data_IF_381525619244
#
_entry.id   IF_381525619244
#
_cell.length_a   1.000
_cell.length_b   1.000
_cell.length_c   1.000
_cell.angle_alpha   90.00
_cell.angle_beta   90.00
_cell.angle_gamma   90.00
#
_symmetry.space_group_name_H-M   'P 1'
#
loop_
_entity.id
_entity.type
_entity.pdbx_description
1 polymer ?
#
# COMPACT_ATOMS: atom_id res chain seq x y z
N UNK A 1 -4.33 -16.00 53.86
CA UNK A 1 -3.78 -14.78 52.73
C UNK A 1 -2.34 -14.85 51.96
N UNK A 2 -3.07 -14.88 51.07
CA UNK A 2 -1.64 -15.34 49.55
C UNK A 2 -1.63 -15.58 48.84
N UNK A 3 -2.95 -15.05 47.97
CA UNK A 3 -3.56 -15.39 46.80
C UNK A 3 -3.23 -13.95 45.96
N UNK A 4 -3.01 -13.31 46.10
CA UNK A 4 -3.11 -11.63 45.05
C UNK A 4 -2.16 -10.95 44.68
N UNK A 5 -1.12 -11.73 44.71
CA UNK A 5 0.53 -11.37 44.10
C UNK A 5 0.70 -12.13 42.80
N UNK A 6 0.40 -12.85 42.41
CA UNK A 6 0.75 -13.59 41.26
C UNK A 6 0.09 -13.34 39.83
N UNK A 7 -1.04 -12.44 40.13
CA UNK A 7 -1.73 -11.64 38.68
C UNK A 7 -0.65 -10.32 38.51
N UNK A 8 0.30 -9.79 38.63
CA UNK A 8 0.58 -8.42 38.83
C UNK A 8 1.92 -8.82 37.71
N UNK A 9 2.55 -10.26 38.55
CA UNK A 9 4.01 -10.54 37.41
C UNK A 9 3.77 -11.13 36.10
N UNK A 10 2.70 -11.59 36.07
CA UNK A 10 1.80 -11.97 34.41
C UNK A 10 1.37 -11.03 33.54
N UNK A 11 1.23 -9.83 33.99
CA UNK A 11 0.69 -8.87 33.38
C UNK A 11 1.89 -7.96 33.02
N UNK A 12 3.07 -8.04 33.62
CA UNK A 12 4.13 -7.31 33.42
C UNK A 12 4.56 -7.56 32.58
N UNK A 13 4.97 -9.39 32.86
CA UNK A 13 5.61 -10.35 31.65
C UNK A 13 4.88 -9.63 30.56
N UNK A 14 3.76 -9.81 30.07
CA UNK A 14 2.83 -9.69 29.08
C UNK A 14 2.98 -8.12 28.24
N UNK A 15 3.24 -6.94 29.35
CA UNK A 15 3.37 -6.20 28.75
C UNK A 15 5.10 -5.68 28.38
N UNK A 16 6.13 -6.46 28.83
CA UNK A 16 7.97 -6.44 28.19
C UNK A 16 7.42 -6.90 27.01
N UNK A 17 7.05 -8.19 27.04
CA UNK A 17 6.82 -8.50 25.50
C UNK A 17 6.04 -8.02 24.33
N UNK A 18 5.14 -6.87 24.62
CA UNK A 18 4.54 -5.87 23.96
C UNK A 18 5.28 -4.98 23.19
N UNK A 19 6.74 -4.21 23.62
CA UNK A 19 7.25 -3.79 23.11
C UNK A 19 9.33 -3.94 22.68
N UNK A 20 8.73 -5.17 22.10
CA UNK A 20 9.84 -6.43 21.02
C UNK A 20 8.79 -5.19 19.48
N UNK A 21 9.09 -4.37 19.04
CA UNK A 21 9.11 -3.91 17.87
C UNK A 21 10.13 -4.86 17.05
N UNK A 22 9.72 -5.90 16.99
CA UNK A 22 10.81 -7.12 16.12
C UNK A 22 10.63 -6.84 14.51
N UNK A 23 11.30 -5.93 14.22
CA UNK A 23 11.67 -5.75 12.62
C UNK A 23 11.38 -7.19 12.20
N UNK A 24 10.48 -7.72 11.61
CA UNK A 24 10.27 -9.29 10.80
C UNK A 24 11.66 -9.13 10.20
N UNK A 25 12.52 -10.39 10.80
CA UNK A 25 13.38 -10.83 9.66
C UNK A 25 12.85 -10.53 8.40
N UNK A 26 13.03 -9.96 7.46
CA UNK A 26 13.06 -9.70 6.04
C UNK A 26 14.06 -10.97 5.77
N UNK A 27 13.44 -12.20 5.09
CA UNK A 27 14.15 -13.32 5.03
C UNK A 27 15.13 -13.53 3.90
N UNK A 28 15.91 -13.31 4.19
CA UNK A 28 17.68 -13.20 3.25
C UNK A 28 17.52 -13.86 2.00
N UNK A 29 16.26 -14.53 1.99
CA UNK A 29 16.02 -15.25 0.51
C UNK A 29 16.42 -14.25 -0.75
N UNK A 30 16.16 -13.38 -0.76
CA UNK A 30 16.29 -12.50 -1.90
C UNK A 30 16.92 -13.40 -3.63
N UNK A 31 16.03 -14.86 -3.68
CA UNK A 31 16.05 -15.33 -4.83
C UNK A 31 14.82 -14.67 -5.59
N UNK A 32 15.17 -13.60 -5.82
CA UNK A 32 14.84 -12.74 -7.42
C UNK A 32 16.59 -12.18 -7.85
N UNK A 33 16.88 -13.69 -8.22
CA UNK A 33 17.99 -13.60 -8.93
C UNK A 33 17.89 -12.60 -9.93
N UNK A 34 18.43 -11.88 -10.41
CA UNK A 34 18.05 -11.22 -11.92
C UNK A 34 18.10 -12.24 -13.26
N UNK A 35 17.01 -12.74 -13.04
CA UNK A 35 16.85 -13.78 -14.74
C UNK A 35 16.14 -12.08 -15.37
N UNK A 36 17.11 -11.60 -16.23
CA UNK A 36 16.78 -11.07 -17.16
C UNK A 36 15.46 -11.65 -18.29
N UNK A 37 14.56 -12.01 -18.16
CA UNK A 37 14.08 -12.74 -19.16
C UNK A 37 14.22 -12.27 -20.51
N UNK A 38 14.33 -13.45 -21.16
CA UNK A 38 14.88 -12.59 -22.71
C UNK A 38 13.51 -12.37 -23.47
N UNK A 39 12.10 -12.67 -22.86
CA UNK A 39 11.19 -11.59 -23.78
C UNK A 39 9.79 -11.72 -22.23
N UNK A 40 9.42 -10.92 -21.78
CA UNK A 40 9.01 -10.53 -20.81
C UNK A 40 7.75 -9.40 -21.13
N UNK A 41 6.31 -10.18 -21.88
CA UNK A 41 5.36 -9.74 -21.87
C UNK A 41 4.95 -9.09 -20.28
N UNK A 42 4.78 -8.00 -19.64
CA UNK A 42 4.99 -7.35 -18.93
C UNK A 42 3.31 -6.84 -18.61
N UNK A 43 2.45 -7.36 -17.73
CA UNK A 43 0.95 -6.83 -17.96
C UNK A 43 0.59 -6.25 -16.26
N UNK A 44 0.02 -5.28 -15.94
CA UNK A 44 -0.36 -4.36 -14.87
C UNK A 44 -2.04 -5.08 -14.66
N UNK A 45 -2.74 -6.11 -13.85
CA UNK A 45 -3.95 -6.54 -13.63
C UNK A 45 -4.47 -6.24 -11.90
N UNK A 46 -5.47 -5.91 -12.07
CA UNK A 46 -6.56 -6.06 -10.65
C UNK A 46 -6.68 -7.32 -10.41
N UNK A 47 -6.53 -8.19 -10.08
CA UNK A 47 -6.86 -9.57 -9.74
C UNK A 47 -6.49 -10.54 -8.87
N UNK A 48 -5.88 -11.68 -8.76
CA UNK A 48 -5.89 -12.60 -7.38
C UNK A 48 -4.88 -13.72 -8.39
N UNK A 49 -4.05 -14.19 -7.27
CA UNK A 49 -3.03 -15.11 -7.28
C UNK A 49 -2.91 -16.53 -6.55
N UNK A 50 -2.74 -17.32 -6.65
CA UNK A 50 -2.12 -18.15 -5.89
C UNK A 50 -0.71 -18.66 -5.76
N UNK A 51 -1.20 -18.42 -4.05
CA UNK A 51 0.88 -18.76 -3.51
C UNK A 51 1.07 -20.34 -3.36
N UNK A 52 2.35 -21.16 -4.25
CA UNK A 52 3.18 -22.02 -3.83
C UNK A 52 4.20 -21.35 -3.84
N UNK A 53 5.57 -22.12 -4.01
CA UNK A 53 6.55 -22.04 -4.43
C UNK A 53 6.99 -20.68 -5.08
N UNK A 54 5.85 -20.31 -6.17
CA UNK A 54 6.24 -19.22 -6.92
C UNK A 54 4.54 -18.61 -6.56
N UNK A 55 4.35 -17.22 -7.36
CA UNK A 55 2.89 -16.45 -7.67
C UNK A 55 2.15 -16.76 -8.54
N UNK A 56 1.46 -17.59 -8.97
CA UNK A 56 0.61 -18.12 -10.26
C UNK A 56 -0.86 -17.54 -10.23
N UNK A 57 -0.63 -17.09 -10.93
CA UNK A 57 -1.53 -16.02 -12.07
C UNK A 57 -2.57 -17.03 -12.15
N UNK A 58 -3.55 -16.45 -11.43
CA UNK A 58 -5.28 -17.01 -11.53
C UNK A 58 -6.19 -16.19 -11.81
N UNK A 59 -6.19 -14.80 -11.84
CA UNK A 59 -7.28 -14.37 -12.62
C UNK A 59 -6.90 -12.58 -12.66
N UNK A 60 -7.59 -11.85 -13.64
CA UNK A 60 -7.43 -10.02 -13.53
C UNK A 60 -7.98 -9.45 -14.46
N UNK A 61 -7.76 -8.36 -14.25
CA UNK A 61 -8.70 -7.28 -15.67
C UNK A 61 -7.67 -6.08 -15.43
N UNK A 62 -7.91 -5.54 -16.46
CA UNK A 62 -7.06 -4.37 -16.18
C UNK A 62 -8.08 -2.97 -15.53
N UNK A 63 -7.20 -2.22 -15.22
CA UNK A 63 -6.93 -1.02 -14.34
C UNK A 63 -8.64 0.05 -14.64
N UNK A 64 -8.47 -0.28 -15.53
CA UNK A 64 -9.49 0.32 -17.01
C UNK A 64 -10.78 -0.04 -16.81
N UNK A 65 -11.03 -1.41 -16.71
CA UNK A 65 -12.42 -2.28 -16.67
C UNK A 65 -12.52 -1.96 -15.01
N UNK A 66 -11.72 -2.12 -14.08
CA UNK A 66 -11.48 -2.29 -13.16
C UNK A 66 -12.55 -0.88 -12.42
N UNK A 67 -12.04 0.05 -12.72
CA UNK A 67 -12.71 0.99 -12.47
C UNK A 67 -14.31 1.56 -13.19
N UNK A 68 -14.49 0.87 -14.48
CA UNK A 68 -15.75 1.12 -14.63
C UNK A 68 -17.31 0.54 -13.93
N UNK A 69 -16.65 -0.92 -13.46
CA UNK A 69 -17.39 -2.06 -13.02
C UNK A 69 -17.63 -1.62 -11.05
N UNK A 70 -18.97 -2.53 -10.76
CA UNK A 70 -19.13 -2.41 -9.40
C UNK A 70 -17.85 -3.52 -8.98
N UNK A 71 -17.21 -3.31 -8.16
CA UNK A 71 -16.12 -4.58 -6.76
C UNK A 71 -16.91 -5.70 -7.05
N UNK A 72 -18.21 -5.72 -6.69
CA UNK A 72 -18.76 -7.41 -6.43
C UNK A 72 -19.12 -7.78 -7.83
N UNK A 73 -19.61 -7.33 -9.29
CA UNK A 73 -19.38 -8.03 -10.37
C UNK A 73 -17.65 -8.49 -10.62
N UNK A 74 -17.11 -7.28 -10.41
CA UNK A 74 -15.62 -7.79 -10.72
C UNK A 74 -15.24 -8.65 -10.15
N UNK A 75 -15.74 -9.18 -8.96
CA UNK A 75 -15.43 -10.49 -8.21
C UNK A 75 -15.68 -11.73 -8.56
N UNK A 76 -16.95 -11.22 -9.09
CA UNK A 76 -17.65 -12.71 -9.35
C UNK A 76 -17.25 -13.01 -11.04
N UNK A 77 -17.17 -12.12 -11.51
CA UNK A 77 -16.50 -11.89 -13.06
C UNK A 77 -14.96 -13.12 -13.12
N UNK A 78 -14.16 -12.41 -11.50
CA UNK A 78 -12.85 -13.10 -11.66
C UNK A 78 -12.80 -14.85 -10.84
N UNK A 79 -13.69 -14.89 -9.94
CA UNK A 79 -13.80 -16.08 -9.68
C UNK A 79 -14.56 -16.82 -10.77
N UNK A 80 -15.58 -17.01 -11.56
CA UNK A 80 -15.99 -17.59 -12.90
C UNK A 80 -15.25 -17.97 -13.92
N UNK A 81 -14.12 -16.67 -13.81
CA UNK A 81 -12.94 -16.98 -15.08
C UNK A 81 -11.51 -17.46 -14.50
N UNK A 82 -11.54 -17.92 -13.00
CA UNK A 82 -10.29 -18.40 -12.29
C UNK A 82 -10.27 -19.97 -12.85
N UNK A 83 -9.28 -20.33 -13.74
CA UNK A 83 -8.33 -21.13 -13.67
C UNK A 83 -8.21 -22.55 -12.83
N UNK A 84 -8.29 -22.06 -11.24
CA UNK A 84 -8.44 -22.87 -10.24
C UNK A 84 -9.77 -23.22 -9.40
N UNK A 85 -10.02 -24.15 -9.18
CA UNK A 85 -11.06 -23.99 -8.00
C UNK A 85 -10.21 -23.70 -6.61
N UNK A 86 -10.80 -22.17 -6.36
CA UNK A 86 -10.63 -21.49 -5.23
C UNK A 86 -11.38 -21.22 -4.87
N UNK A 87 -11.98 -21.40 -3.25
CA UNK A 87 -12.74 -21.29 -2.27
C UNK A 87 -12.73 -19.94 -2.14
N UNK A 88 -14.23 -19.21 -2.26
CA UNK A 88 -14.49 -18.04 -2.40
C UNK A 88 -14.26 -17.07 -1.29
N UNK A 89 -13.59 -17.48 0.41
CA UNK A 89 -12.95 -16.82 0.71
C UNK A 89 -11.41 -16.36 0.70
N UNK A 90 -10.69 -17.23 -0.15
CA UNK A 90 -9.34 -16.90 -0.44
C UNK A 90 -9.63 -15.95 -2.13
N UNK A 91 -10.28 -15.37 -2.68
CA UNK A 91 -10.48 -14.49 -3.63
C UNK A 91 -10.53 -13.39 -2.92
N UNK A 92 -11.44 -12.76 -2.13
CA UNK A 92 -11.77 -11.81 -1.19
C UNK A 92 -10.89 -10.76 -1.52
N UNK A 93 -9.91 -10.81 -1.51
CA UNK A 93 -9.15 -9.52 -1.60
C UNK A 93 -8.42 -9.22 -2.78
N UNK A 94 -8.84 -8.47 -3.67
CA UNK A 94 -8.50 -8.19 -5.04
C UNK A 94 -6.51 -7.55 -4.52
N UNK A 95 -6.02 -7.75 -5.62
CA UNK A 95 -4.28 -7.35 -5.75
C UNK A 95 -4.35 -6.99 -7.17
N UNK A 96 -3.11 -5.70 -6.80
CA UNK A 96 -2.32 -5.15 -8.21
C UNK A 96 -1.12 -5.72 -8.29
N UNK A 97 -1.77 -6.90 -9.27
CA UNK A 97 -0.28 -7.45 -9.62
C UNK A 97 0.57 -7.02 -11.00
N UNK A 98 1.45 -7.39 -11.41
CA UNK A 98 2.03 -7.34 -12.51
C UNK A 98 2.31 -8.80 -13.16
N UNK A 99 1.93 -9.12 -14.37
CA UNK A 99 1.71 -10.38 -14.92
C UNK A 99 3.01 -10.71 -15.52
N UNK A 100 4.01 -11.62 -15.85
CA UNK A 100 5.37 -12.04 -16.04
C UNK A 100 5.01 -13.34 -16.80
N UNK A 101 4.73 -13.35 -18.76
CA UNK A 101 4.95 -14.68 -18.70
C UNK A 101 6.03 -14.72 -19.54
N UNK A 102 6.45 -16.26 -18.68
CA UNK A 102 7.84 -17.01 -19.24
C UNK A 102 8.00 -17.06 -20.66
N UNK A 103 9.23 -18.09 -21.03
CA UNK A 103 9.32 -18.42 -22.35
C UNK A 103 8.53 -19.54 -22.61
N UNK A 104 8.49 -20.49 -21.62
CA UNK A 104 7.98 -21.71 -21.28
C UNK A 104 6.05 -21.58 -21.84
N UNK A 105 5.57 -20.56 -21.48
CA UNK A 105 4.10 -20.35 -21.46
C UNK A 105 4.02 -20.18 -19.74
N UNK A 106 4.45 -20.28 -19.10
CA UNK A 106 4.13 -19.98 -17.59
C UNK A 106 3.95 -18.82 -17.00
N UNK A 107 2.92 -18.73 -16.63
CA UNK A 107 2.26 -17.49 -16.03
C UNK A 107 2.49 -16.84 -14.48
N UNK A 108 3.65 -16.36 -14.30
CA UNK A 108 3.87 -15.82 -12.52
C UNK A 108 3.48 -14.27 -12.41
N UNK A 109 3.47 -14.07 -11.33
CA UNK A 109 3.12 -12.79 -11.07
C UNK A 109 3.82 -11.93 -10.04
N UNK A 110 3.83 -10.46 -9.97
CA UNK A 110 4.60 -9.51 -8.28
C UNK A 110 3.38 -9.19 -8.03
N UNK A 111 3.33 -9.50 -6.93
CA UNK A 111 2.43 -8.47 -6.13
C UNK A 111 3.25 -6.81 -5.94
N UNK A 112 1.97 -6.05 -6.47
CA UNK A 112 2.76 -4.84 -6.14
C UNK A 112 1.80 -3.72 -5.24
N UNK A 113 0.62 -4.43 -4.69
CA UNK A 113 -0.58 -4.14 -3.65
C UNK A 113 0.12 -3.53 -2.94
N UNK A 114 1.31 -3.96 -2.12
CA UNK A 114 2.48 -3.78 -0.74
C UNK A 114 3.02 -2.14 -1.07
N UNK A 115 3.54 -2.75 -1.99
CA UNK A 115 4.81 -1.27 -2.03
C UNK A 115 3.57 -0.01 -2.42
N UNK A 116 2.76 0.05 -3.52
CA UNK A 116 1.55 1.08 -3.66
C UNK A 116 1.22 1.49 -2.19
N UNK A 117 0.50 0.34 -1.28
CA UNK A 117 -0.04 0.63 -0.56
C UNK A 117 0.90 1.82 0.56
N UNK A 118 2.42 1.40 0.77
CA UNK A 118 3.70 2.12 1.65
C UNK A 118 3.32 3.39 0.81
N UNK A 119 3.58 3.51 -0.59
CA UNK A 119 3.89 4.63 -1.38
C UNK A 119 2.30 6.06 -0.68
N UNK A 120 0.92 5.15 -1.04
CA UNK A 120 -0.07 5.75 -0.23
C UNK A 120 0.18 6.16 0.89
N UNK A 121 0.53 5.23 2.04
CA UNK A 121 0.50 5.94 3.67
C UNK A 121 1.41 7.14 3.75
N UNK A 122 2.85 6.76 3.08
CA UNK A 122 3.70 8.11 3.11
C UNK A 122 2.95 9.50 2.48
N UNK A 123 2.13 9.19 1.42
CA UNK A 123 1.51 9.99 0.96
C UNK A 123 0.43 10.60 1.68
N UNK A 124 -0.79 10.25 2.48
CA UNK A 124 -1.72 10.12 3.26
C UNK A 124 -0.98 10.99 4.66
N UNK A 125 0.08 10.43 5.07
CA UNK A 125 0.87 11.29 6.14
C UNK A 125 1.07 12.77 5.68
N UNK A 126 1.97 12.99 4.61
CA UNK A 126 2.21 14.17 4.07
C UNK A 126 1.80 15.15 3.64
N UNK A 127 0.14 14.45 3.61
CA UNK A 127 -0.97 15.27 3.01
C UNK A 127 -2.23 15.78 4.43
N UNK A 128 -1.71 15.14 4.82
CA UNK A 128 -2.35 15.68 6.36
C UNK A 128 -1.51 16.48 7.49
N UNK A 129 -0.08 16.44 7.07
CA UNK A 129 0.85 17.35 7.82
C UNK A 129 0.83 18.35 7.13
N UNK A 130 0.67 18.80 5.65
CA UNK A 130 0.51 19.71 5.03
C UNK A 130 -0.50 20.68 5.03
N UNK A 131 -1.92 19.72 5.60
CA UNK A 131 -2.86 20.37 5.76
C UNK A 131 -3.32 21.00 6.88
N UNK A 132 -2.76 20.23 8.30
CA UNK A 132 -2.44 20.65 9.30
C UNK A 132 -1.71 22.33 9.33
N UNK A 133 -0.31 22.26 8.96
CA UNK A 133 0.44 23.33 8.43
C UNK A 133 -0.40 24.58 8.13
N UNK A 134 -1.57 24.32 6.97
CA UNK A 134 -2.01 25.47 6.00
C UNK A 134 -3.41 25.37 7.06
N UNK A 135 -3.85 24.96 8.16
CA UNK A 135 -4.56 25.45 8.66
C UNK A 135 -4.23 26.59 10.17
N UNK A 136 -3.05 25.62 10.67
CA UNK A 136 -2.36 26.53 11.49
C UNK A 136 -1.94 27.85 10.60
N UNK A 137 -1.73 28.24 9.91
CA UNK A 137 -1.15 29.04 9.14
C UNK A 137 -2.50 30.39 8.57
N UNK A 138 -3.74 29.88 7.82
CA UNK A 138 -4.99 30.37 8.35
C UNK A 138 -5.02 31.26 9.33
N UNK A 139 -5.32 30.74 10.62
CA UNK A 139 -5.78 31.35 11.61
C UNK A 139 -4.41 32.17 11.96
N UNK A 140 -3.07 31.94 12.17
CA UNK A 140 -1.86 32.83 12.53
C UNK A 140 -2.02 34.42 11.54
N UNK A 141 -3.03 34.43 10.54
CA UNK A 141 -2.97 35.38 9.63
C UNK A 141 -4.62 35.77 9.60
N UNK A 142 -5.21 35.27 10.50
CA UNK A 142 -6.92 35.69 10.51
C UNK A 142 -7.30 37.07 10.68
N UNK A 143 -6.64 37.53 11.86
CA UNK A 143 -6.66 39.61 11.41
C UNK A 143 -6.44 39.89 10.56
N UNK A 144 -4.49 39.77 10.16
CA UNK A 144 -4.53 40.72 9.15
C UNK A 144 -5.67 40.09 7.89
N UNK A 145 -5.96 39.03 7.67
CA UNK A 145 -6.77 38.94 6.32
C UNK A 145 -8.43 39.76 6.27
N UNK A 146 -8.44 39.81 8.06
CA UNK A 146 -10.05 40.64 8.56
C UNK A 146 -9.77 41.81 7.92
N UNK A 147 -8.54 42.92 8.42
CA UNK A 147 -8.14 44.26 8.11
C UNK A 147 -7.95 44.34 6.58
N UNK A 148 -7.13 43.86 5.95
CA UNK A 148 -6.65 43.93 4.96
C UNK A 148 -7.16 43.24 4.02
N UNK A 149 -8.10 42.73 3.81
CA UNK A 149 -8.75 41.96 2.78
C UNK A 149 -8.19 40.56 2.35
N UNK A 150 -6.72 40.55 2.47
CA UNK A 150 -5.49 39.81 2.27
C UNK A 150 -4.95 39.02 3.03
N UNK A 151 -4.03 37.82 2.92
CA UNK A 151 -3.21 37.35 3.52
C UNK A 151 -1.99 37.96 3.37
N UNK A 152 -1.44 37.91 4.33
CA UNK A 152 0.02 39.42 3.99
C UNK A 152 1.60 38.41 3.11
N UNK A 153 2.16 39.30 2.35
CA UNK A 153 3.27 38.82 1.49
C UNK A 153 4.06 37.79 1.97
N UNK A 154 4.21 37.06 2.03
CA UNK A 154 4.71 35.71 2.52
C UNK A 154 3.99 34.76 3.50
N UNK A 155 2.82 34.91 3.50
CA UNK A 155 1.81 33.84 4.04
C UNK A 155 1.29 33.04 3.37
N UNK A 156 1.79 33.51 2.10
CA UNK A 156 1.24 31.82 1.10
C UNK A 156 2.23 31.00 1.75
N UNK A 157 1.89 29.48 1.74
CA UNK A 157 3.19 28.37 1.45
C UNK A 157 3.81 28.38 0.07
N UNK A 158 5.01 29.38 0.00
CA UNK A 158 5.93 29.44 -1.00
C UNK A 158 7.04 28.83 -0.36
N UNK A 159 6.65 27.71 -0.61
CA UNK A 159 7.89 26.59 -0.23
C UNK A 159 7.37 24.75 -0.16
N UNK A 160 6.04 25.06 0.59
CA UNK A 160 5.83 23.71 0.69
C UNK A 160 4.81 23.41 -0.35
N UNK A 161 4.89 22.78 -1.35
CA UNK A 161 4.03 23.02 -2.59
C UNK A 161 4.34 21.20 -2.31
N UNK A 162 3.06 20.60 -2.07
CA UNK A 162 3.56 18.50 -2.15
C UNK A 162 3.70 18.79 -3.75
N UNK A 163 5.04 18.13 -3.55
CA UNK A 163 5.48 17.83 -4.69
C UNK A 163 5.56 16.21 -4.95
N UNK A 164 6.09 15.25 -6.29
CA UNK A 164 5.78 14.19 -6.58
C UNK A 164 6.89 13.56 -5.67
N UNK A 165 6.75 12.03 -5.27
CA UNK A 165 7.77 11.53 -4.37
C UNK A 165 9.21 11.56 -5.35
N UNK A 166 9.41 11.39 -6.76
CA UNK A 166 9.89 11.50 -8.13
C UNK A 166 10.85 12.82 -7.96
N UNK A 167 10.74 13.38 -7.53
CA UNK A 167 11.18 15.05 -7.68
C UNK A 167 12.16 14.71 -6.74
N UNK A 168 12.39 14.49 -5.27
CA UNK A 168 13.71 14.22 -5.14
C UNK A 168 14.82 12.91 -5.56
N UNK A 169 14.71 12.30 -6.62
CA UNK A 169 15.51 11.47 -7.26
C UNK A 169 16.14 12.53 -8.58
N UNK A 170 15.45 13.87 -8.92
CA UNK A 170 16.05 14.41 -10.12
C UNK A 170 17.21 15.19 -10.03
N UNK A 171 17.81 15.04 -8.56
CA UNK A 171 18.64 16.32 -8.05
C UNK A 171 20.18 15.87 -8.70
#
# INVERSE_FOLDING_TARGET
MGGFENGQEQTKKMEELMDSDTFDEIDSSNVYADVEPEEIHKKILVGSYIRGDLLLYASGIDGGTFLKFKIEDVHQYLLENCIFRVRRRSFTTLRIIQVIILKMGEYTVLDKTYWIRLIQRCWRSRLAQYKSDLIALRKKYLHHREINGNYPGGARIKGKKIVGLLKFLSQ
#
